data_IF_066639547345
#
_entry.id   IF_066639547345
#
_cell.length_a   1.000
_cell.length_b   1.000
_cell.length_c   1.000
_cell.angle_alpha   90.00
_cell.angle_beta   90.00
_cell.angle_gamma   90.00
#
_symmetry.space_group_name_H-M   'P 1'
#
loop_
_entity.id
_entity.type
_entity.pdbx_description
1 polymer ?
#
# COMPACT_ATOMS: atom_id res chain seq x y z
N UNK A 1 1.02 8.92 16.03
CA UNK A 1 0.69 8.77 15.18
C UNK A 1 -0.29 7.14 15.04
N UNK A 2 -1.58 7.21 14.08
CA UNK A 2 -2.19 6.68 14.10
C UNK A 2 -2.00 4.83 13.75
N UNK A 3 -1.13 4.57 13.50
CA UNK A 3 -0.28 3.15 13.57
C UNK A 3 0.33 3.00 14.45
N UNK A 4 1.26 3.50 15.46
CA UNK A 4 2.41 4.14 16.26
C UNK A 4 3.59 2.87 15.76
N UNK A 5 3.67 3.50 14.60
CA UNK A 5 4.89 2.94 13.83
C UNK A 5 4.82 1.01 13.16
N UNK A 6 3.61 0.65 13.31
CA UNK A 6 3.47 -0.61 12.97
C UNK A 6 2.65 -0.52 11.42
N UNK A 7 3.65 -1.76 10.78
CA UNK A 7 3.55 -1.60 9.67
C UNK A 7 1.86 -2.11 8.65
N UNK A 8 1.15 -1.32 7.89
CA UNK A 8 -0.24 -1.76 8.09
C UNK A 8 -0.29 -2.67 7.47
N UNK A 9 1.06 -3.59 6.26
CA UNK A 9 0.95 -5.30 5.62
C UNK A 9 0.69 -6.32 7.19
N UNK A 10 2.03 -6.25 7.71
CA UNK A 10 2.50 -7.02 8.76
C UNK A 10 2.38 -6.86 10.41
N UNK A 11 1.89 -5.50 10.49
CA UNK A 11 1.91 -5.30 11.85
C UNK A 11 2.93 -5.02 12.47
N UNK A 12 4.56 -5.65 12.40
CA UNK A 12 5.46 -5.24 12.87
C UNK A 12 5.75 -3.85 12.85
N UNK A 13 6.08 -3.98 14.24
CA UNK A 13 6.89 -2.59 14.81
C UNK A 13 8.76 -2.58 14.65
N UNK A 14 9.51 -1.79 14.16
CA UNK A 14 10.32 -2.43 13.80
C UNK A 14 11.12 -1.75 15.11
N UNK A 15 11.83 -2.53 15.78
CA UNK A 15 12.65 -1.74 16.87
C UNK A 15 13.92 -1.16 16.43
N UNK A 16 14.73 -0.01 17.52
CA UNK A 16 15.67 0.64 17.02
C UNK A 16 16.39 0.70 17.91
N UNK A 17 17.43 1.42 17.86
CA UNK A 17 18.23 1.74 19.39
C UNK A 17 17.41 2.99 20.30
N UNK A 18 16.49 3.70 19.10
CA UNK A 18 15.73 5.02 19.50
C UNK A 18 14.94 4.95 19.44
N UNK A 19 13.92 4.24 19.39
CA UNK A 19 12.33 3.54 19.37
C UNK A 19 11.90 2.71 18.22
N UNK A 20 10.76 3.05 17.43
CA UNK A 20 10.35 2.44 16.30
C UNK A 20 10.84 3.17 14.73
N UNK A 21 10.59 2.08 13.83
CA UNK A 21 10.75 3.27 12.46
C UNK A 21 9.95 2.23 11.45
N UNK A 22 9.56 3.04 10.80
CA UNK A 22 8.31 3.26 9.79
C UNK A 22 8.55 3.66 8.56
N UNK A 23 8.28 3.78 7.44
CA UNK A 23 8.34 4.76 6.09
C UNK A 23 6.80 5.23 5.83
N UNK A 24 6.51 6.25 5.49
CA UNK A 24 5.28 6.56 4.92
C UNK A 24 5.38 6.67 3.07
N UNK A 25 5.05 5.37 2.89
CA UNK A 25 4.69 5.32 1.22
C UNK A 25 3.61 5.48 0.82
N UNK A 26 4.15 6.61 -0.34
CA UNK A 26 2.72 7.14 -1.36
C UNK A 26 2.08 5.96 -2.12
N UNK A 27 1.14 5.87 -1.84
CA UNK A 27 -0.17 5.17 -2.62
C UNK A 27 0.21 5.47 -4.33
N UNK A 28 -0.01 6.41 -4.86
CA UNK A 28 0.41 7.10 -6.42
C UNK A 28 1.07 7.78 -5.93
N UNK A 29 2.28 7.71 -6.85
CA UNK A 29 3.91 8.51 -6.50
C UNK A 29 3.35 9.88 -6.88
N UNK A 30 3.89 10.49 -6.11
CA UNK A 30 4.14 12.11 -6.50
C UNK A 30 4.83 12.42 -7.67
N UNK A 31 4.49 13.31 -8.47
CA UNK A 31 5.10 14.32 -9.64
C UNK A 31 5.19 13.02 -10.83
N UNK A 32 5.46 13.93 -12.11
CA UNK A 32 5.38 13.29 -13.50
C UNK A 32 5.96 11.81 -13.29
N UNK A 33 5.81 10.52 -13.90
CA UNK A 33 4.12 11.21 -14.71
C UNK A 33 2.83 10.53 -13.92
N UNK A 34 2.85 10.22 -12.49
CA UNK A 34 1.82 9.50 -11.54
C UNK A 34 1.12 10.74 -11.16
N UNK A 35 1.77 11.57 -10.49
CA UNK A 35 1.54 13.37 -10.25
C UNK A 35 0.29 12.84 -9.02
N UNK A 36 0.64 11.78 -8.22
CA UNK A 36 0.29 11.72 -7.14
C UNK A 36 -0.19 12.69 -5.91
N UNK A 37 -1.23 12.87 -5.38
CA UNK A 37 -1.54 13.79 -4.12
C UNK A 37 -0.38 13.98 -3.09
N UNK A 38 0.08 14.70 -2.38
CA UNK A 38 0.60 14.75 -1.30
C UNK A 38 0.06 14.98 0.30
N UNK A 39 -0.79 13.91 0.51
CA UNK A 39 -1.66 14.22 1.33
C UNK A 39 -1.66 12.73 1.99
N UNK A 40 -2.11 12.65 3.72
CA UNK A 40 -2.45 11.30 4.07
C UNK A 40 -3.03 10.41 3.51
N UNK A 41 -3.93 10.41 3.00
CA UNK A 41 -5.51 9.71 2.32
C UNK A 41 -4.25 8.82 1.48
N UNK A 42 -3.45 9.40 0.84
CA UNK A 42 -2.46 8.95 -0.20
C UNK A 42 -1.24 8.34 0.15
N UNK A 43 -1.33 7.61 1.47
CA UNK A 43 0.02 7.09 1.82
C UNK A 43 -0.53 6.08 3.26
N UNK A 44 0.45 5.12 3.20
CA UNK A 44 0.68 3.76 4.25
C UNK A 44 1.70 3.99 5.19
N UNK A 45 1.69 3.69 5.97
CA UNK A 45 3.08 3.27 6.97
C UNK A 45 3.30 1.54 7.58
N UNK A 46 4.61 1.58 6.37
CA UNK A 46 5.27 0.45 5.72
C UNK A 46 6.45 0.16 7.07
N UNK A 47 7.23 -1.17 6.55
CA UNK A 47 8.28 -1.27 7.06
C UNK A 47 8.89 -1.49 5.77
N UNK A 48 10.17 -1.54 6.02
CA UNK A 48 11.38 -1.60 4.66
C UNK A 48 11.45 -2.56 4.03
N UNK A 49 10.72 -3.61 3.92
CA UNK A 49 10.76 -4.90 3.37
C UNK A 49 9.59 -4.54 2.66
N UNK A 50 8.40 -4.02 3.27
CA UNK A 50 6.81 -4.15 2.34
C UNK A 50 6.69 -2.51 1.71
N UNK A 51 7.30 -1.56 2.16
CA UNK A 51 7.59 -0.63 1.25
C UNK A 51 8.29 -0.74 -0.11
N UNK A 52 9.48 -1.58 -0.17
CA UNK A 52 10.31 -1.81 -1.57
C UNK A 52 9.08 -2.59 -2.05
N UNK A 53 8.59 -3.45 -1.33
CA UNK A 53 7.63 -4.47 -2.05
C UNK A 53 6.23 -3.78 -3.20
N UNK A 54 5.91 -2.61 -1.97
CA UNK A 54 4.94 -1.94 -2.81
C UNK A 54 5.39 -1.44 -4.00
N UNK A 55 6.42 -0.35 -3.92
CA UNK A 55 6.98 0.84 -4.95
C UNK A 55 7.29 -0.20 -6.06
N UNK A 56 7.84 -1.66 -5.97
CA UNK A 56 8.14 -2.17 -6.80
C UNK A 56 6.76 -3.25 -7.32
N UNK A 57 5.74 -3.13 -7.30
CA UNK A 57 4.23 -3.33 -7.60
C UNK A 57 4.67 -4.85 -7.46
N UNK A 58 5.13 -5.72 -6.49
CA UNK A 58 5.16 -7.19 -5.94
C UNK A 58 4.10 -7.32 -5.37
N UNK A 59 3.01 -5.88 -4.30
CA UNK A 59 2.30 -6.31 -3.57
C UNK A 59 1.06 -4.63 -4.20
N UNK A 60 -0.10 -5.39 -4.19
CA UNK A 60 -1.44 -4.51 -3.91
C UNK A 60 -2.49 -4.71 -3.59
N UNK A 61 -3.53 -3.77 -2.78
CA UNK A 61 -4.27 -3.78 -2.07
C UNK A 61 -5.66 -4.51 -2.88
N UNK A 62 -6.49 -4.97 -2.91
CA UNK A 62 -7.94 -5.39 -3.64
C UNK A 62 -8.86 -4.37 -2.77
N UNK A 63 -9.91 -4.64 -3.30
CA UNK A 63 -11.76 -3.92 -3.29
C UNK A 63 -11.62 -4.28 -1.72
N UNK A 64 -11.25 -5.58 -1.15
CA UNK A 64 -11.61 -5.95 0.21
C UNK A 64 -10.74 -5.58 1.13
N UNK A 65 -10.19 -4.68 1.00
CA UNK A 65 -8.51 -4.24 1.52
C UNK A 65 -7.90 -5.26 1.89
N UNK A 66 -7.54 -6.15 1.28
CA UNK A 66 -6.37 -7.83 1.20
C UNK A 66 -5.24 -6.80 0.45
N UNK A 67 -3.74 -7.29 0.80
CA UNK A 67 -2.67 -7.40 0.31
C UNK A 67 -2.71 -8.29 -0.41
N UNK A 68 -2.26 -8.33 -1.60
CA UNK A 68 -2.14 -9.68 -2.44
C UNK A 68 -0.51 -9.17 -3.01
N UNK A 69 -0.54 -10.75 -3.62
CA UNK A 69 1.17 -10.11 -4.39
C UNK A 69 0.37 -10.39 -5.98
N UNK A 70 1.11 -9.47 -6.58
CA UNK A 70 0.68 -9.13 -8.11
C UNK A 70 0.32 -9.93 -9.05
N UNK A 71 1.68 -10.93 -9.07
CA UNK A 71 1.78 -12.17 -9.86
C UNK A 71 0.79 -13.08 -10.28
N UNK A 72 0.29 -13.73 -8.96
CA UNK A 72 -0.58 -14.70 -9.00
C UNK A 72 -2.05 -14.48 -7.90
N UNK A 73 -2.14 -13.15 -7.50
CA UNK A 73 -3.47 -12.87 -6.50
C UNK A 73 -2.99 -13.66 -5.60
N UNK A 74 -2.08 -14.52 -4.94
CA UNK A 74 -2.30 -15.11 -3.66
C UNK A 74 -2.15 -13.98 -2.64
N UNK A 75 -3.34 -13.97 -1.46
CA UNK A 75 -3.44 -13.88 -0.31
C UNK A 75 -2.17 -13.39 0.63
N UNK A 76 -1.45 -12.62 0.67
CA UNK A 76 -0.32 -11.86 2.07
C UNK A 76 -1.05 -11.63 3.16
N UNK A 77 -1.94 -10.55 3.24
CA UNK A 77 -2.89 -10.21 4.71
C UNK A 77 -3.83 -9.26 4.46
N UNK A 78 -4.67 -9.15 5.60
CA UNK A 78 -5.33 -8.06 5.78
C UNK A 78 -4.50 -6.47 5.94
N UNK A 79 -4.78 -5.53 5.24
CA UNK A 79 -4.16 -4.36 5.47
C UNK A 79 -5.38 -3.94 6.67
N UNK A 80 -4.12 -3.28 7.63
CA UNK A 80 -4.43 -2.71 8.66
C UNK A 80 -5.11 -1.61 9.01
N UNK A 81 -6.08 -1.40 8.87
CA UNK A 81 -6.43 0.28 8.87
C UNK A 81 -6.94 1.25 10.07
N UNK A 82 -6.91 2.21 10.25
CA UNK A 82 -7.13 2.87 11.61
C UNK A 82 -8.59 3.59 11.25
N UNK A 83 -9.62 3.48 12.31
CA UNK A 83 -10.95 4.85 11.22
C UNK A 83 -10.64 5.97 11.18
N UNK A 84 -9.57 6.83 11.78
CA UNK A 84 -9.48 7.98 11.16
C UNK A 84 -8.63 8.37 9.75
N UNK A 85 -7.68 6.63 9.74
CA UNK A 85 -7.36 6.94 8.42
C UNK A 85 -8.23 6.37 6.98
N UNK A 86 -8.55 7.53 6.83
CA UNK A 86 -8.98 7.57 5.23
C UNK A 86 -8.36 7.36 4.28
N UNK A 87 -7.97 6.33 3.89
CA UNK A 87 -6.92 6.13 2.51
C UNK A 87 -8.25 6.66 1.20
N UNK A 88 -7.46 6.98 0.14
CA UNK A 88 -8.03 7.48 -0.43
C UNK A 88 -7.84 6.10 -2.08
N UNK A 89 -9.46 5.22 -2.14
CA UNK A 89 -9.76 4.35 -2.98
C UNK A 89 -9.03 4.39 -4.14
N UNK A 90 -9.14 5.84 -4.93
CA UNK A 90 -8.58 6.07 -6.28
C UNK A 90 -7.27 6.27 -6.51
N UNK A 91 -6.17 6.49 -5.56
CA UNK A 91 -4.93 6.00 -5.28
C UNK A 91 -4.81 4.74 -5.58
N UNK A 92 -5.32 4.15 -4.81
CA UNK A 92 -5.03 2.06 -4.19
C UNK A 92 -5.61 1.65 -5.50
N UNK A 93 -6.85 2.52 -6.56
CA UNK A 93 -7.64 1.59 -7.79
C UNK A 93 -6.32 2.01 -8.65
N UNK A 94 -5.56 3.27 -8.50
CA UNK A 94 -3.92 3.56 -9.87
C UNK A 94 -3.02 2.71 -9.94
N UNK A 95 -2.56 2.99 -8.36
CA UNK A 95 -1.65 1.52 -8.10
C UNK A 95 -1.82 0.09 -8.10
N UNK A 96 -3.22 -0.57 -8.14
CA UNK A 96 -3.75 -1.98 -8.46
C UNK A 96 -3.46 -1.95 -9.70
N UNK A 97 -4.19 -1.09 -10.41
CA UNK A 97 -3.90 -0.69 -12.50
C UNK A 97 -2.27 -0.77 -12.33
N UNK A 98 -1.60 0.02 -12.23
CA UNK A 98 0.09 -0.51 -12.13
C UNK A 98 0.48 -1.75 -12.26
N UNK A 99 0.02 -2.74 -11.18
CA UNK A 99 0.22 -4.01 -10.49
C UNK A 99 -0.49 -5.06 -12.20
N UNK A 100 -0.97 -4.45 -12.94
CA UNK A 100 -2.16 -5.70 -14.00
C UNK A 100 -3.47 -5.76 -13.18
N UNK A 101 -3.63 -5.24 -11.99
CA UNK A 101 -5.38 -5.52 -11.54
C UNK A 101 -6.32 -4.62 -11.55
N UNK A 102 -6.62 -4.13 -12.37
CA UNK A 102 -7.30 -3.30 -12.55
C UNK A 102 -8.62 -4.23 -13.07
N UNK A 103 -9.92 -3.41 -11.81
CA UNK A 103 -10.95 -3.90 -12.52
C UNK A 103 -11.72 -3.82 -13.54
N UNK A 104 -10.97 -2.66 -14.55
CA UNK A 104 -11.29 -3.04 -15.80
C UNK A 104 -10.17 -3.85 -16.43
N UNK A 105 -9.76 -4.95 -16.26
CA UNK A 105 -9.31 -5.67 -17.43
C UNK A 105 -10.35 -6.87 -18.23
N UNK A 106 -10.45 -6.28 -19.34
CA UNK A 106 -11.77 -7.04 -20.61
C UNK A 106 -10.53 -8.49 -20.42
N UNK A 107 -12.24 -9.02 -21.25
CA UNK A 107 -12.29 -10.52 -21.16
C UNK A 107 -11.32 -10.96 -21.93
N UNK A 108 -10.31 -11.96 -21.83
CA UNK A 108 -8.77 -12.44 -22.94
C UNK A 108 -9.85 -13.62 -23.48
N UNK A 109 -9.73 -13.61 -24.92
CA UNK A 109 -10.53 -14.52 -25.51
C UNK A 109 -11.61 -14.79 -25.69
#
# INVERSE_FOLDING_TARGET
>A
MLYQHGCQVCGVQLETRFGHYSEAAHIQGLGTPHDGPDRLSNMLCLCPNHHVQFDRLFLFIDEEWKVRRSRDGELISSLIRHPEHVIDEACVEYHRGLCGRSSYSLGSA
#
